data_IF_886589231870
#
_entry.id   IF_886589231870
#
_cell.length_a   1.000
_cell.length_b   1.000
_cell.length_c   1.000
_cell.angle_alpha   90.00
_cell.angle_beta   90.00
_cell.angle_gamma   90.00
#
_symmetry.space_group_name_H-M   'P 1'
#
loop_
_entity.id
_entity.type
_entity.pdbx_description
1 polymer ?
#
# COMPACT_ATOMS: atom_id res chain seq x y z
N UNK A 1 3.20 18.38 3.05
CA UNK A 1 3.46 17.72 2.86
C UNK A 1 4.65 17.15 3.09
N UNK A 2 5.81 17.82 3.31
CA UNK A 2 7.32 17.86 3.81
C UNK A 2 7.65 17.15 5.30
N UNK A 3 6.30 16.97 6.21
CA UNK A 3 6.55 16.64 7.63
C UNK A 3 6.64 15.47 7.60
N UNK A 4 5.37 14.74 6.86
CA UNK A 4 5.13 13.12 6.32
C UNK A 4 6.47 12.86 5.86
N UNK A 5 6.70 13.38 4.40
CA UNK A 5 8.01 12.52 4.22
C UNK A 5 9.34 12.75 5.38
N UNK A 6 9.70 13.95 5.41
CA UNK A 6 10.50 13.25 6.88
C UNK A 6 9.90 12.58 7.60
N UNK A 7 9.08 11.97 8.14
CA UNK A 7 8.59 11.23 9.30
C UNK A 7 8.88 10.09 8.49
N UNK A 8 8.08 9.43 7.26
CA UNK A 8 8.46 8.17 6.48
C UNK A 8 9.78 8.06 6.45
N UNK A 9 10.71 9.02 5.53
CA UNK A 9 12.27 8.61 6.34
C UNK A 9 12.86 8.73 6.99
N UNK A 10 12.23 8.73 8.25
CA UNK A 10 12.51 8.38 9.55
C UNK A 10 12.69 7.45 9.52
N UNK A 11 11.34 6.80 9.68
CA UNK A 11 10.69 5.39 10.08
C UNK A 11 11.32 4.37 9.17
N UNK A 12 11.76 4.74 8.05
CA UNK A 12 12.99 3.46 6.82
C UNK A 12 14.25 3.44 7.16
N UNK A 13 14.72 4.90 8.28
CA UNK A 13 15.80 4.96 8.79
C UNK A 13 16.02 3.91 9.69
N UNK A 14 14.96 3.89 10.64
CA UNK A 14 15.02 3.02 11.62
C UNK A 14 14.34 1.60 11.75
N UNK A 15 13.95 0.97 10.44
CA UNK A 15 14.01 0.29 10.33
C UNK A 15 14.45 -1.31 10.78
N UNK A 16 14.53 -2.58 11.47
CA UNK A 16 15.30 -3.60 11.71
C UNK A 16 15.57 -3.99 10.52
N UNK A 17 17.04 -3.96 10.49
CA UNK A 17 17.76 -5.34 9.63
C UNK A 17 18.13 -6.57 9.81
N UNK A 18 17.48 -7.36 10.71
CA UNK A 18 17.31 -8.52 11.56
C UNK A 18 16.27 -8.88 10.53
N UNK A 19 16.02 -9.65 8.91
CA UNK A 19 15.57 -9.93 8.17
C UNK A 19 15.25 -11.55 8.11
N UNK A 20 14.39 -12.36 8.27
CA UNK A 20 14.40 -13.43 7.70
C UNK A 20 14.66 -14.03 6.49
N UNK A 21 15.46 -15.19 6.63
CA UNK A 21 15.60 -15.74 5.04
C UNK A 21 14.78 -15.92 4.12
N UNK A 22 14.46 -14.95 2.95
CA UNK A 22 13.35 -15.24 1.91
C UNK A 22 12.91 -14.10 2.00
N UNK A 23 12.86 -13.20 2.98
CA UNK A 23 11.87 -12.19 3.27
C UNK A 23 11.84 -11.52 1.52
N UNK A 24 10.63 -10.74 1.66
CA UNK A 24 9.94 -10.58 0.00
C UNK A 24 10.50 -8.74 0.43
N UNK A 25 9.78 -8.69 -1.02
CA UNK A 25 10.00 -7.15 -1.43
C UNK A 25 8.51 -6.44 -1.64
N UNK A 26 8.10 -6.16 -1.13
CA UNK A 26 6.62 -5.24 -1.16
C UNK A 26 6.18 -3.98 -1.62
N UNK A 27 5.32 -4.12 -2.81
CA UNK A 27 4.91 -2.65 -3.25
C UNK A 27 3.71 -2.32 -2.20
N UNK A 28 3.47 -1.08 -1.40
CA UNK A 28 2.63 -0.42 -0.66
C UNK A 28 1.83 0.42 -1.11
N UNK A 29 0.82 0.28 -1.72
CA UNK A 29 -0.21 1.20 -2.02
C UNK A 29 -1.49 2.03 -0.75
N UNK A 30 -1.20 3.22 -1.01
CA UNK A 30 -2.17 3.59 0.30
C UNK A 30 -2.42 4.99 -0.38
N UNK A 31 -3.49 5.67 -0.30
CA UNK A 31 -3.68 6.91 -0.11
C UNK A 31 -3.28 7.97 0.95
N UNK A 32 -3.08 9.21 0.72
CA UNK A 32 -2.28 10.13 1.45
C UNK A 32 -3.43 11.68 1.41
N UNK A 33 -4.97 11.62 1.20
CA UNK A 33 -5.46 12.85 1.05
C UNK A 33 -6.75 12.98 2.16
N UNK A 34 -6.45 11.93 3.53
CA UNK A 34 -7.10 12.18 4.27
C UNK A 34 -6.37 12.11 5.87
N UNK A 35 -6.47 12.86 6.87
CA UNK A 35 -6.18 12.26 8.44
C UNK A 35 -5.93 11.00 8.16
N UNK A 36 -6.95 10.57 7.88
CA UNK A 36 -6.94 8.73 7.81
C UNK A 36 -6.34 7.93 7.31
N UNK A 37 -6.20 8.57 6.16
CA UNK A 37 -4.90 7.66 5.12
C UNK A 37 -3.97 8.26 5.85
N UNK A 38 -3.37 9.57 5.85
CA UNK A 38 -2.32 9.48 6.01
C UNK A 38 -1.69 8.89 7.79
N UNK A 39 -2.79 8.69 8.52
CA UNK A 39 -2.31 7.78 10.12
C UNK A 39 -2.14 6.40 9.43
N UNK A 40 -3.24 6.25 8.44
CA UNK A 40 -2.70 4.35 8.25
C UNK A 40 -1.87 4.26 7.02
N UNK A 41 -1.13 5.01 6.30
CA UNK A 41 0.03 5.21 5.49
C UNK A 41 1.05 4.97 6.32
N UNK A 42 1.35 5.71 7.57
CA UNK A 42 2.91 5.81 8.52
C UNK A 42 2.94 4.90 9.16
N UNK A 43 1.42 4.57 9.51
CA UNK A 43 1.43 3.09 10.85
C UNK A 43 1.87 1.60 10.42
N UNK A 44 1.21 1.27 8.85
CA UNK A 44 0.73 0.01 8.32
C UNK A 44 2.28 0.23 7.29
N UNK A 45 2.77 1.30 7.04
CA UNK A 45 4.21 2.14 6.41
C UNK A 45 5.26 1.55 7.66
N UNK A 46 5.23 1.57 8.85
CA UNK A 46 6.21 1.50 10.06
C UNK A 46 5.80 -0.47 10.44
N UNK A 47 4.81 -0.54 9.90
CA UNK A 47 4.27 -2.38 10.93
C UNK A 47 5.34 -3.07 9.47
N UNK A 48 4.75 -2.83 8.16
CA UNK A 48 5.31 -3.40 7.26
C UNK A 48 7.25 -3.31 6.85
N UNK A 49 7.98 -2.10 7.54
CA UNK A 49 9.23 -2.16 7.93
C UNK A 49 9.70 -2.86 8.97
N UNK A 50 8.67 -3.16 9.97
CA UNK A 50 8.98 -3.69 11.21
C UNK A 50 8.94 -5.37 10.91
N UNK A 51 7.80 -6.17 10.07
CA UNK A 51 7.37 -7.23 9.85
C UNK A 51 9.16 -7.87 9.42
N UNK A 52 9.39 -9.13 9.82
CA UNK A 52 10.19 -9.85 9.70
C UNK A 52 10.73 -10.31 8.47
N UNK A 53 9.23 -10.86 7.75
CA UNK A 53 9.58 -11.36 6.27
C UNK A 53 9.34 -10.78 5.25
N UNK A 54 9.67 -9.26 5.43
CA UNK A 54 9.56 -7.96 4.51
C UNK A 54 10.46 -7.75 4.89
N UNK A 55 11.45 -7.43 2.86
CA UNK A 55 13.05 -6.76 3.09
C UNK A 55 13.33 -5.38 2.93
N UNK A 56 12.21 -5.08 1.87
CA UNK A 56 11.97 -3.91 1.30
C UNK A 56 10.72 -3.25 1.02
N UNK A 57 9.99 -2.16 1.34
CA UNK A 57 9.03 -1.60 0.86
C UNK A 57 9.25 -0.09 -0.14
N UNK A 58 8.54 -0.80 -1.45
CA UNK A 58 8.37 0.46 -2.33
C UNK A 58 7.18 0.97 -1.96
N UNK A 59 7.64 2.71 -1.66
CA UNK A 59 6.17 3.30 -1.04
C UNK A 59 6.10 4.48 -2.32
N UNK A 60 4.71 4.37 -3.16
CA UNK A 60 4.75 5.49 -4.00
C UNK A 60 5.29 6.96 -3.22
N UNK A 61 4.32 7.42 -2.57
CA UNK A 61 5.04 8.90 -1.59
C UNK A 61 6.16 9.30 -1.70
N UNK A 62 7.06 8.11 -1.77
CA UNK A 62 8.77 8.39 -1.72
C UNK A 62 9.19 8.31 -3.20
N UNK A 63 8.48 8.00 -4.11
CA UNK A 63 9.19 7.81 -5.47
C UNK A 63 9.00 8.18 -6.41
N UNK A 64 8.13 9.74 -5.81
CA UNK A 64 7.01 10.62 -7.37
C UNK A 64 8.49 11.15 -8.31
N UNK A 65 8.04 11.44 -9.16
CA UNK A 65 8.76 11.67 -10.72
C UNK A 65 9.53 13.01 -10.15
N UNK A 66 10.94 12.84 -10.30
CA UNK A 66 11.57 14.20 -9.86
C UNK A 66 11.49 14.62 -8.62
N UNK A 67 11.24 13.98 -7.58
CA UNK A 67 10.72 14.13 -6.19
C UNK A 67 10.01 15.14 -5.65
N UNK A 68 9.25 15.16 -7.19
CA UNK A 68 8.23 16.70 -6.70
C UNK A 68 6.71 15.78 -6.46
N UNK A 69 5.79 16.28 -5.12
CA UNK A 69 4.66 15.32 -4.73
C UNK A 69 3.62 16.33 -4.97
N UNK A 70 2.66 15.57 -5.40
CA UNK A 70 1.68 16.31 -5.43
C UNK A 70 0.75 16.36 -4.05
N UNK A 71 0.24 17.53 -3.76
CA UNK A 71 -0.37 18.07 -2.61
C UNK A 71 -1.67 18.44 -3.03
N UNK A 72 -2.65 18.15 -2.40
CA UNK A 72 -4.27 19.29 -3.17
C UNK A 72 -3.84 20.66 -2.36
N UNK A 73 -3.11 20.84 -1.33
CA UNK A 73 -3.08 22.27 -0.94
C UNK A 73 -1.78 22.82 -1.18
N UNK A 74 -0.87 21.91 -1.87
CA UNK A 74 0.31 22.10 -2.72
C UNK A 74 0.42 23.56 -3.80
N UNK A 75 1.78 23.89 -3.65
CA UNK A 75 1.97 24.75 -5.10
C UNK A 75 2.53 24.05 -6.06
N UNK A 76 2.62 22.40 -6.28
CA UNK A 76 2.78 21.78 -7.26
C UNK A 76 1.75 21.62 -8.07
N UNK A 77 1.58 21.38 -9.04
CA UNK A 77 0.86 21.78 -10.37
C UNK A 77 1.43 20.26 -11.62
N UNK A 78 0.96 19.35 -11.08
CA UNK A 78 1.05 18.12 -12.21
C UNK A 78 0.93 18.56 -13.40
N UNK A 79 2.36 18.15 -14.31
CA UNK A 79 1.79 18.06 -15.75
C UNK A 79 1.99 17.02 -16.43
N UNK A 80 1.56 16.85 -18.20
CA UNK A 80 0.71 15.43 -18.49
C UNK A 80 3.00 14.61 -18.82
N UNK A 81 3.55 15.23 -18.64
CA UNK A 81 4.73 14.23 -18.62
C UNK A 81 5.30 14.04 -17.35
N UNK A 82 5.27 14.57 -15.92
CA UNK A 82 5.00 14.04 -14.82
C UNK A 82 3.97 12.45 -14.05
N UNK A 83 3.04 13.16 -14.71
CA UNK A 83 1.85 11.53 -14.82
C UNK A 83 2.47 11.11 -15.45
N UNK A 84 2.76 10.79 -16.67
CA UNK A 84 3.25 9.36 -17.21
C UNK A 84 4.24 8.93 -16.29
N UNK A 85 5.09 9.56 -16.00
CA UNK A 85 6.54 9.17 -15.70
C UNK A 85 5.98 8.50 -14.03
N UNK A 86 5.51 9.07 -13.35
CA UNK A 86 4.60 8.43 -12.04
C UNK A 86 3.75 7.02 -12.36
N UNK A 87 3.11 7.71 -12.97
CA UNK A 87 2.48 6.14 -13.23
C UNK A 87 3.18 5.32 -13.62
N UNK A 88 4.24 5.22 -14.91
CA UNK A 88 5.07 3.90 -15.53
C UNK A 88 6.39 3.70 -14.48
N UNK A 89 6.66 4.68 -13.11
CA UNK A 89 7.22 4.43 -12.06
C UNK A 89 6.84 3.04 -11.11
N UNK A 90 5.60 3.06 -10.51
CA UNK A 90 4.33 2.43 -9.85
C UNK A 90 3.94 1.52 -10.62
N UNK A 91 3.81 1.16 -11.82
CA UNK A 91 3.62 -0.03 -12.51
C UNK A 91 5.11 -0.69 -12.60
N UNK A 92 6.10 -0.11 -12.79
CA UNK A 92 7.46 -0.92 -12.22
C UNK A 92 7.58 -1.23 -11.40
N UNK A 93 7.41 -0.45 -10.26
CA UNK A 93 7.74 -0.83 -8.86
C UNK A 93 6.64 -2.19 -8.34
N UNK A 94 5.54 -1.99 -8.68
CA UNK A 94 4.56 -3.51 -8.77
C UNK A 94 5.23 -4.42 -9.42
N UNK A 95 5.91 -4.44 -10.73
CA UNK A 95 6.22 -5.53 -11.35
C UNK A 95 7.87 -6.00 -10.80
N UNK A 96 8.17 -5.29 -10.36
CA UNK A 96 9.94 -5.84 -9.92
C UNK A 96 9.38 -5.78 -7.98
N UNK A 97 8.34 -5.70 -7.75
CA UNK A 97 8.10 -6.40 -6.39
C UNK A 97 7.57 -7.63 -5.92
N UNK A 98 7.84 -8.27 -5.05
CA UNK A 98 7.64 -9.94 -4.60
C UNK A 98 5.63 -10.14 -4.57
N UNK A 99 5.22 -8.91 -4.19
CA UNK A 99 3.75 -8.92 -3.53
C UNK A 99 3.41 -7.31 -3.46
N UNK A 100 2.12 -6.98 -3.75
CA UNK A 100 1.42 -5.93 -3.55
C UNK A 100 0.30 -5.97 -2.46
N UNK A 101 0.89 -4.68 -1.12
CA UNK A 101 -0.16 -4.57 -0.02
C UNK A 101 -1.30 -3.14 -0.57
N UNK A 102 -2.58 -3.31 -0.51
CA UNK A 102 -2.99 -2.21 -0.77
C UNK A 102 -4.12 -2.02 0.51
N UNK A 103 -3.79 -0.20 0.77
CA UNK A 103 -4.75 -0.21 2.04
C UNK A 103 -6.55 0.26 1.37
N UNK A 104 -7.09 0.02 1.65
CA UNK A 104 -8.63 0.49 1.58
C UNK A 104 -9.09 0.57 2.62
N UNK A 105 -10.17 1.96 2.75
CA UNK A 105 -10.83 2.42 3.69
C UNK A 105 -11.75 2.16 3.66
N UNK A 106 -12.86 2.00 4.55
CA UNK A 106 -14.49 1.42 4.19
C UNK A 106 -15.29 3.02 4.00
N UNK A 107 -15.55 3.39 2.92
CA UNK A 107 -16.40 4.17 2.43
C UNK A 107 -15.73 5.44 2.10
N UNK A 108 -14.16 5.29 2.34
CA UNK A 108 -13.18 5.93 1.49
C UNK A 108 -12.15 5.34 0.87
N UNK A 109 -12.78 4.88 -0.56
CA UNK A 109 -11.73 3.38 -0.88
C UNK A 109 -11.52 4.56 -2.28
N UNK A 110 -9.39 4.55 -1.85
CA UNK A 110 -8.60 4.98 -3.18
C UNK A 110 -8.97 4.43 -4.98
N UNK A 111 -9.67 4.80 -5.74
CA UNK A 111 -9.76 4.49 -6.59
C UNK A 111 -8.30 4.36 -7.93
N UNK A 112 -7.25 4.88 -7.14
CA UNK A 112 -5.85 4.34 -7.35
C UNK A 112 -4.95 3.18 -7.08
N UNK A 113 -5.25 2.94 -5.57
CA UNK A 113 -5.39 1.79 -4.75
C UNK A 113 -5.78 0.78 -5.23
N UNK A 114 -6.98 0.74 -5.69
CA UNK A 114 -8.17 -0.39 -6.30
C UNK A 114 -7.60 -1.08 -7.30
N UNK A 115 -7.16 0.55 -8.34
CA UNK A 115 -6.59 -0.17 -10.31
C UNK A 115 -5.12 -0.55 -9.54
N UNK A 116 -4.25 -0.45 -8.85
CA UNK A 116 -2.94 -1.00 -8.67
C UNK A 116 -3.01 -2.83 -8.19
N UNK A 117 -4.08 -2.73 -7.25
CA UNK A 117 -4.65 -4.32 -6.92
C UNK A 117 -5.16 -4.82 -7.99
N UNK A 118 -5.64 -4.21 -9.10
CA UNK A 118 -6.50 -5.01 -10.23
C UNK A 118 -5.00 -5.37 -10.87
N UNK A 119 -3.75 -4.47 -11.30
CA UNK A 119 -3.09 -4.28 -12.51
C UNK A 119 -2.42 -5.46 -11.58
N UNK A 120 -1.50 -5.55 -10.36
CA UNK A 120 -0.71 -6.44 -9.34
C UNK A 120 -1.35 -7.78 -9.80
N UNK A 121 -2.73 -7.72 -9.95
CA UNK A 121 -3.38 -8.87 -9.89
C UNK A 121 -3.45 -10.23 -11.08
N UNK A 122 -3.23 -9.15 -12.45
CA UNK A 122 -3.56 -9.38 -13.62
C UNK A 122 -2.15 -9.53 -13.86
N UNK A 123 -1.11 -9.03 -13.51
CA UNK A 123 0.25 -9.61 -14.00
C UNK A 123 0.81 -10.31 -13.25
N UNK A 124 -0.14 -11.42 -12.45
CA UNK A 124 0.50 -12.81 -11.56
C UNK A 124 1.19 -11.98 -10.17
N UNK A 125 0.77 -10.76 -9.77
CA UNK A 125 1.74 -10.43 -8.51
C UNK A 125 0.23 -11.09 -7.41
N UNK A 126 1.56 -11.68 -6.24
CA UNK A 126 0.25 -11.55 -5.03
C UNK A 126 0.03 -10.34 -4.74
N UNK A 127 -1.51 -10.37 -3.73
CA UNK A 127 -2.21 -8.90 -3.68
C UNK A 127 -2.48 -9.49 -2.53
N UNK A 128 -2.48 -8.61 -1.15
CA UNK A 128 -2.66 -8.35 0.00
C UNK A 128 -3.53 -7.16 -0.17
N UNK A 129 -4.46 -7.19 1.07
CA UNK A 129 -5.09 -6.02 1.10
C UNK A 129 -5.20 -5.52 2.94
N UNK A 130 -5.48 -4.31 3.24
CA UNK A 130 -5.26 -3.71 4.53
C UNK A 130 -6.43 -3.15 4.53
N UNK A 131 -7.54 -3.85 5.10
CA UNK A 131 -8.93 -3.40 5.43
C UNK A 131 -9.08 -2.43 7.06
N UNK A 132 -9.31 -1.34 6.78
CA UNK A 132 -9.36 -0.12 6.98
C UNK A 132 -10.93 0.17 7.72
N UNK A 133 -11.41 0.20 8.57
CA UNK A 133 -12.78 1.24 8.82
C UNK A 133 -13.68 -0.20 8.84
N UNK A 134 -14.74 0.59 9.71
CA UNK A 134 -16.28 -0.63 9.88
C UNK A 134 -16.78 -1.02 8.13
N UNK A 135 -16.50 -2.13 7.75
CA UNK A 135 -17.18 -2.64 6.38
C UNK A 135 -18.74 -2.73 7.23
N UNK A 136 -18.88 -3.41 8.00
CA UNK A 136 -20.16 -3.55 8.10
C UNK A 136 -21.36 -2.34 7.95
N UNK A 137 -20.80 -1.36 8.15
CA UNK A 137 -21.37 0.16 8.13
C UNK A 137 -21.28 0.54 6.05
N UNK A 138 -20.32 0.00 5.84
CA UNK A 138 -19.82 0.64 4.48
C UNK A 138 -19.44 -0.20 3.23
N UNK A 139 -20.30 -1.44 3.14
CA UNK A 139 -20.12 -2.58 2.66
C UNK A 139 -18.75 -2.16 1.59
N UNK A 140 -17.89 -3.32 1.04
CA UNK A 140 -17.13 -3.23 0.47
C UNK A 140 -17.54 -3.94 -0.77
N UNK A 141 -16.82 -2.92 -2.18
CA UNK A 141 -16.72 -3.30 -3.67
C UNK A 141 -16.82 -4.93 -3.88
N UNK A 142 -17.39 -5.73 -4.52
CA UNK A 142 -17.07 -7.42 -4.78
C UNK A 142 -15.76 -7.05 -5.48
N UNK A 143 -15.12 -6.09 -6.55
CA UNK A 143 -13.93 -6.57 -7.37
C UNK A 143 -12.92 -6.32 -6.14
N UNK A 144 -12.98 -5.02 -5.03
CA UNK A 144 -11.50 -4.88 -4.13
C UNK A 144 -11.97 -6.14 -3.01
N UNK A 145 -13.35 -7.06 -2.89
CA UNK A 145 -13.34 -7.95 -1.88
C UNK A 145 -12.46 -9.42 -2.59
N UNK A 146 -13.38 -9.46 -3.35
CA UNK A 146 -12.82 -10.97 -3.82
C UNK A 146 -11.15 -10.90 -4.67
N UNK A 147 -11.02 -10.00 -5.56
CA UNK A 147 -9.94 -9.90 -6.32
C UNK A 147 -8.46 -9.88 -5.60
N UNK A 148 -7.95 -9.31 -4.10
CA UNK A 148 -6.74 -9.66 -3.28
C UNK A 148 -6.88 -11.69 -3.07
N UNK A 149 -5.29 -12.18 -3.19
CA UNK A 149 -5.07 -13.33 -2.69
C UNK A 149 -5.54 -13.28 -0.97
N UNK A 150 -5.54 -12.43 -0.17
CA UNK A 150 -5.25 -12.13 1.07
C UNK A 150 -5.88 -11.10 1.03
N UNK A 151 -5.29 -11.07 2.96
CA UNK A 151 -5.82 -8.99 3.68
C UNK A 151 -5.85 -9.73 4.95
N UNK A 152 -5.08 -8.56 5.50
CA UNK A 152 -5.10 -8.30 7.08
C UNK A 152 -6.26 -7.37 7.67
N UNK A 153 -6.70 -7.35 8.63
CA UNK A 153 -7.62 -6.37 9.63
C UNK A 153 -7.09 -5.05 10.25
N UNK A 154 -5.97 -5.50 10.57
CA UNK A 154 -5.62 -4.77 11.75
C UNK A 154 -3.69 -4.80 11.52
N UNK A 155 -3.43 -3.55 12.36
CA UNK A 155 -1.82 -3.31 12.21
C UNK A 155 -1.14 -4.21 12.93
N UNK A 156 -1.54 -5.18 13.94
CA UNK A 156 -0.86 -6.46 14.32
C UNK A 156 -0.53 -7.50 13.58
N UNK A 157 -1.79 -7.73 12.89
CA UNK A 157 -2.05 -8.64 11.90
C UNK A 157 -0.58 -8.32 11.12
N UNK A 158 -0.95 -7.28 10.93
CA UNK A 158 -0.16 -6.71 8.61
C UNK A 158 1.52 -7.05 9.74
N UNK A 159 2.24 -6.85 10.87
CA UNK A 159 3.45 -7.14 11.85
C UNK A 159 3.82 -8.57 11.78
N UNK A 160 2.65 -9.27 11.52
CA UNK A 160 3.23 -10.79 11.67
C UNK A 160 2.62 -12.00 10.77
N UNK A 161 2.16 -10.97 9.53
CA UNK A 161 1.82 -11.90 8.26
C UNK A 161 2.95 -12.00 7.74
N UNK A 162 2.70 -13.36 7.45
CA UNK A 162 4.18 -14.19 6.81
C UNK A 162 4.26 -13.77 4.94
N UNK A 163 4.70 -12.88 4.41
CA UNK A 163 4.83 -12.24 3.13
C UNK A 163 5.51 -13.33 2.19
N UNK A 164 5.90 -14.36 2.83
CA UNK A 164 7.00 -15.18 2.27
C UNK A 164 5.86 -16.84 1.73
N UNK A 165 5.29 -16.68 2.25
CA UNK A 165 3.57 -17.84 1.97
C UNK A 165 2.25 -17.41 1.99
N UNK A 166 1.64 -16.22 1.06
CA UNK A 166 0.75 -15.74 1.10
C UNK A 166 -0.43 -16.89 0.94
N UNK A 167 -1.19 -17.28 1.75
CA UNK A 167 -2.28 -18.06 2.10
C UNK A 167 -3.56 -17.59 1.20
N UNK A 168 -4.17 -18.01 0.54
CA UNK A 168 -5.56 -17.18 -0.13
C UNK A 168 -6.64 -17.46 0.82
N UNK A 169 -7.38 -16.42 1.14
CA UNK A 169 -7.92 -15.94 2.47
C UNK A 169 -9.73 -15.17 1.88
N UNK A 170 -10.70 -16.02 1.36
CA UNK A 170 -11.61 -15.63 1.19
C UNK A 170 -12.31 -14.30 1.90
N UNK A 171 -12.56 -12.98 1.64
CA UNK A 171 -13.25 -12.04 2.56
C UNK A 171 -14.39 -12.82 2.77
N UNK A 172 -14.51 -12.00 4.24
CA UNK A 172 -15.81 -12.42 5.27
C UNK A 172 -16.14 -11.26 5.97
N UNK A 173 -17.05 -10.48 5.10
CA UNK A 173 -18.04 -9.35 5.40
C UNK A 173 -19.30 -9.37 4.48
N UNK A 174 -19.87 -7.76 4.51
CA UNK A 174 -20.79 -7.53 3.41
C UNK A 174 -19.94 -7.37 2.07
N UNK A 175 -20.80 -7.65 0.91
CA UNK A 175 -20.19 -7.06 -0.41
C UNK A 175 -21.30 -6.64 -1.01
N UNK A 176 -20.95 -5.77 -1.98
CA UNK A 176 -21.70 -5.23 -2.53
C UNK A 176 -21.73 -4.87 -4.58
#
# INVERSE_FOLDING_TARGET
MDELIKQLLEIQSQAPNDKLPGAKTGYFGAGWFSDVQIKTLVTGYRALLNNPTVAYVHLPLLNQSEGNVYDENGDFNPDFKWGVNTYNADETAIRNSDFTLGVLEAGNEDSGTAYELGYAKATGKPTVTYYVGDWNANPINLMTAIGPDSYVNSLDELQTFDFRSIETRDYKGKIV
#
